data_IF_433980345833
#
_entry.id   IF_433980345833
#
_cell.length_a   1.000
_cell.length_b   1.000
_cell.length_c   1.000
_cell.angle_alpha   90.00
_cell.angle_beta   90.00
_cell.angle_gamma   90.00
#
_symmetry.space_group_name_H-M   'P 1'
#
loop_
_entity.id
_entity.type
_entity.pdbx_description
1 polymer ?
#
# COMPACT_ATOMS: atom_id res chain seq x y z
N UNK A 1 -22.70 -18.80 -9.83
CA UNK A 1 -21.49 -17.68 -9.61
C UNK A 1 -21.40 -17.13 -8.43
N UNK A 2 -20.35 -17.43 -7.78
CA UNK A 2 -19.91 -17.45 -6.44
C UNK A 2 -19.60 -15.56 -6.42
N UNK A 3 -20.10 -14.57 -5.57
CA UNK A 3 -19.55 -13.37 -5.82
C UNK A 3 -18.62 -13.35 -5.44
N UNK A 4 -17.16 -12.51 -6.27
CA UNK A 4 -16.14 -12.26 -6.17
C UNK A 4 -16.14 -11.25 -5.73
N UNK A 5 -16.81 -10.06 -4.84
CA UNK A 5 -16.65 -8.74 -4.27
C UNK A 5 -16.97 -8.67 -2.86
N UNK A 6 -17.49 -9.17 -2.11
CA UNK A 6 -17.65 -9.66 -0.62
C UNK A 6 -16.84 -8.28 -0.08
N UNK A 7 -17.58 -7.03 0.47
CA UNK A 7 -17.11 -6.54 0.83
C UNK A 7 -17.51 -6.24 2.68
N UNK A 8 -17.20 -5.42 3.29
CA UNK A 8 -17.37 -4.91 5.17
C UNK A 8 -17.33 -3.83 4.82
N UNK A 9 -18.21 -3.11 5.34
CA UNK A 9 -18.51 -1.46 5.36
C UNK A 9 -18.36 -1.51 6.89
N UNK A 10 -17.23 -1.03 7.78
CA UNK A 10 -17.36 -0.39 8.70
C UNK A 10 -16.88 0.66 9.25
N UNK A 11 -16.59 1.59 9.00
CA UNK A 11 -16.28 3.07 8.87
C UNK A 11 -17.13 4.09 9.63
N UNK A 12 -15.94 5.14 10.27
CA UNK A 12 -17.18 5.52 11.21
C UNK A 12 -17.77 5.38 12.22
N UNK A 13 -17.05 4.12 12.72
CA UNK A 13 -17.67 3.49 13.86
C UNK A 13 -16.72 3.56 14.90
N UNK A 14 -16.70 2.80 16.55
CA UNK A 14 -16.24 3.04 17.90
C UNK A 14 -15.17 2.41 17.43
N UNK A 15 -14.86 1.58 16.82
CA UNK A 15 -13.56 0.33 16.73
C UNK A 15 -12.45 0.25 17.57
N UNK A 16 -11.93 -0.16 18.41
CA UNK A 16 -10.67 0.11 19.17
C UNK A 16 -10.00 -1.56 19.17
N UNK A 17 -9.20 -1.31 19.52
CA UNK A 17 -7.83 -2.25 19.32
C UNK A 17 -8.73 -3.70 19.81
N UNK A 18 -9.54 -4.16 20.79
CA UNK A 18 -9.81 -5.07 20.94
C UNK A 18 -11.11 -5.39 20.00
N UNK A 19 -11.88 -4.68 19.35
CA UNK A 19 -12.13 -4.95 18.01
C UNK A 19 -11.53 -5.11 17.02
N UNK A 20 -10.71 -4.52 16.17
CA UNK A 20 -9.63 -4.90 15.19
C UNK A 20 -9.00 -6.45 15.83
N UNK A 21 -8.80 -6.91 16.87
CA UNK A 21 -8.31 -8.46 17.45
C UNK A 21 -9.17 -9.29 16.83
N UNK A 22 -10.90 -8.89 17.60
CA UNK A 22 -12.14 -9.55 17.28
C UNK A 22 -11.95 -10.22 15.53
N UNK A 23 -12.12 -8.69 14.72
CA UNK A 23 -12.01 -9.07 13.49
C UNK A 23 -11.08 -9.72 12.83
N UNK A 24 -9.72 -9.50 13.47
CA UNK A 24 -8.28 -10.38 12.74
C UNK A 24 -8.92 -12.22 13.52
N UNK A 25 -9.28 -12.63 14.58
CA UNK A 25 -9.89 -13.68 14.43
C UNK A 25 -10.46 -14.00 13.99
N UNK A 26 -11.71 -13.43 12.91
CA UNK A 26 -12.56 -13.55 11.98
C UNK A 26 -12.02 -13.71 10.76
N UNK A 27 -11.05 -13.04 10.66
CA UNK A 27 -10.25 -13.16 9.04
C UNK A 27 -9.60 -14.27 8.61
N UNK A 28 -9.21 -14.75 9.72
CA UNK A 28 -8.14 -16.22 10.08
C UNK A 28 -9.16 -17.04 9.21
N UNK A 29 -10.70 -17.30 9.44
CA UNK A 29 -11.10 -18.23 9.20
C UNK A 29 -11.90 -17.74 7.78
N UNK A 30 -12.35 -16.37 7.32
CA UNK A 30 -12.74 -15.69 6.14
C UNK A 30 -11.93 -16.20 4.57
N UNK A 31 -12.57 -16.63 4.03
CA UNK A 31 -11.91 -17.43 2.51
C UNK A 31 -12.89 -16.51 1.73
N UNK A 32 -13.73 -15.48 1.54
CA UNK A 32 -14.49 -14.98 1.00
C UNK A 32 -14.66 -12.92 1.27
N UNK A 33 -13.97 -12.74 2.03
CA UNK A 33 -14.07 -11.71 2.42
C UNK A 33 -13.01 -11.03 1.14
N UNK A 34 -13.10 -9.65 0.40
CA UNK A 34 -11.84 -9.16 -0.53
C UNK A 34 -12.04 -8.12 -0.07
N UNK A 35 -12.96 -7.37 0.39
CA UNK A 35 -12.91 -5.40 1.22
C UNK A 35 -13.19 -5.41 2.44
N UNK A 36 -12.45 -4.63 3.58
CA UNK A 36 -12.61 -4.91 4.57
C UNK A 36 -12.39 -2.81 5.02
N UNK A 37 -13.50 -2.26 4.67
CA UNK A 37 -13.20 -0.62 5.39
C UNK A 37 -13.35 -0.43 6.69
N UNK A 38 -12.18 -0.32 7.64
CA UNK A 38 -12.08 0.38 9.20
C UNK A 38 -12.06 1.73 9.18
N UNK A 39 -11.98 2.86 8.12
CA UNK A 39 -12.06 4.58 7.54
C UNK A 39 -12.69 4.89 9.09
N UNK A 40 -11.83 5.84 10.03
CA UNK A 40 -12.46 6.70 11.17
C UNK A 40 -13.05 5.91 12.30
N UNK A 41 -12.12 4.80 12.91
CA UNK A 41 -12.60 4.15 13.88
C UNK A 41 -11.26 4.61 14.76
N UNK A 42 -11.15 3.95 15.75
CA UNK A 42 -10.27 3.90 17.10
C UNK A 42 -9.21 2.91 17.16
N UNK A 43 -8.92 2.03 15.77
CA UNK A 43 -8.00 1.64 15.88
C UNK A 43 -6.53 2.19 16.27
N UNK A 44 -5.66 1.27 16.98
CA UNK A 44 -4.29 1.87 17.53
C UNK A 44 -3.08 1.31 17.05
N UNK A 45 -1.80 0.81 17.25
CA UNK A 45 -1.03 0.07 16.44
C UNK A 45 -1.13 -0.90 17.09
N UNK A 46 -1.64 -1.66 17.94
CA UNK A 46 -1.85 -2.64 18.37
C UNK A 46 -2.59 -3.69 17.54
N UNK A 47 -4.31 -2.65 17.29
CA UNK A 47 -4.86 -2.93 16.26
C UNK A 47 -4.49 -3.57 15.11
N UNK A 48 -4.04 -2.78 14.39
CA UNK A 48 -3.45 -2.60 13.20
C UNK A 48 -2.48 -3.37 13.07
N UNK A 49 -1.52 -3.69 13.77
CA UNK A 49 -1.00 -4.83 13.83
C UNK A 49 -1.70 -6.53 14.02
N UNK A 50 -2.45 -6.43 14.91
CA UNK A 50 -3.33 -7.80 14.49
C UNK A 50 -4.11 -7.98 12.89
N UNK A 51 -4.55 -6.92 12.60
CA UNK A 51 -5.22 -7.17 11.27
C UNK A 51 -4.32 -7.73 10.16
N UNK A 52 -3.29 -7.01 10.34
CA UNK A 52 -1.97 -7.99 9.17
C UNK A 52 -1.36 -9.52 10.00
N UNK A 53 -1.23 -9.34 10.58
CA UNK A 53 -0.10 -10.37 11.48
C UNK A 53 -1.04 -11.74 11.31
N UNK A 54 -2.12 -12.21 10.98
CA UNK A 54 -3.20 -13.00 10.88
C UNK A 54 -2.57 -14.15 9.47
N UNK A 55 -1.52 -13.47 8.31
CA UNK A 55 -1.32 -14.45 7.40
C UNK A 55 -0.24 -15.17 7.80
N UNK A 56 0.83 -14.74 8.88
CA UNK A 56 1.70 -15.91 9.38
C UNK A 56 1.55 -17.15 9.65
N UNK A 57 0.15 -17.14 10.57
CA UNK A 57 -0.62 -18.20 11.34
C UNK A 57 -1.06 -19.30 10.09
N UNK A 58 -1.20 -18.64 8.99
CA UNK A 58 -1.68 -19.81 8.26
C UNK A 58 -1.14 -19.87 6.61
N UNK A 59 0.29 -19.72 6.53
CA UNK A 59 1.19 -19.79 5.78
C UNK A 59 2.43 -21.51 6.45
N UNK A 60 2.41 -21.21 7.96
CA UNK A 60 2.69 -22.15 8.32
C UNK A 60 1.69 -22.85 8.66
N UNK A 61 0.34 -23.05 9.09
CA UNK A 61 -0.31 -24.20 8.81
C UNK A 61 -0.72 -24.57 7.33
N UNK A 62 -0.99 -23.84 6.40
CA UNK A 62 -1.05 -25.00 5.47
C UNK A 62 -0.09 -26.30 4.93
N UNK A 63 1.02 -26.32 5.58
CA UNK A 63 1.21 -27.61 5.76
C UNK A 63 0.88 -28.87 5.97
N UNK A 64 -0.23 -28.42 7.21
CA UNK A 64 -1.39 -29.41 7.76
C UNK A 64 -2.34 -28.99 7.39
N UNK A 65 -3.17 -28.41 6.99
CA UNK A 65 -4.15 -28.13 6.25
C UNK A 65 -4.48 -28.28 4.54
N UNK A 66 -4.49 -29.34 4.60
CA UNK A 66 -4.83 -29.46 2.96
C UNK A 66 -6.48 -29.27 1.98
N UNK A 67 -7.12 -28.50 2.33
CA UNK A 67 -8.76 -28.19 2.72
C UNK A 67 -8.70 -27.02 3.32
N UNK A 68 -8.05 -26.15 3.37
CA UNK A 68 -7.86 -24.82 3.97
C UNK A 68 -8.12 -23.97 2.89
N UNK A 69 -9.33 -22.71 2.31
CA UNK A 69 -8.87 -22.05 1.53
C UNK A 69 -8.14 -20.79 1.82
N UNK A 70 -7.60 -20.06 1.25
CA UNK A 70 -6.31 -18.99 1.23
C UNK A 70 -7.55 -17.70 1.68
N UNK A 71 -6.95 -16.95 2.55
CA UNK A 71 -7.56 -15.39 2.92
C UNK A 71 -8.11 -14.61 1.20
N UNK A 72 -8.84 -13.63 1.22
CA UNK A 72 -8.81 -13.41 -0.04
C UNK A 72 -8.45 -11.68 0.34
N UNK A 73 -8.34 -11.28 1.28
CA UNK A 73 -8.46 -10.08 1.70
C UNK A 73 -7.41 -9.03 0.73
N UNK A 74 -8.21 -8.98 -0.18
CA UNK A 74 -7.11 -7.57 -1.57
C UNK A 74 -6.87 -6.56 -0.86
N UNK A 75 -8.17 -5.58 -0.15
CA UNK A 75 -8.28 -4.69 -0.03
C UNK A 75 -8.52 -4.47 1.56
N UNK A 76 -7.93 -2.72 2.40
CA UNK A 76 -8.03 -3.08 3.88
C UNK A 76 -7.74 -1.57 3.70
N UNK A 77 -9.09 -0.56 4.43
CA UNK A 77 -8.70 0.87 4.50
C UNK A 77 -8.82 1.01 6.30
N UNK A 78 -7.79 1.55 6.63
CA UNK A 78 -7.44 1.42 7.84
C UNK A 78 -7.41 3.23 7.77
N UNK A 79 -7.80 4.47 6.82
CA UNK A 79 -7.66 6.06 7.08
C UNK A 79 -8.49 6.32 8.16
N UNK A 80 -8.04 7.29 8.49
CA UNK A 80 -8.62 7.94 9.81
C UNK A 80 -8.58 7.34 11.29
N UNK A 81 -7.93 6.75 11.38
CA UNK A 81 -7.45 5.63 12.97
C UNK A 81 -6.35 6.40 13.38
N UNK A 82 -6.41 6.06 14.61
CA UNK A 82 -5.28 5.94 15.59
C UNK A 82 -3.69 5.62 15.95
N UNK A 83 -3.24 4.93 14.60
CA UNK A 83 -2.27 4.96 14.08
C UNK A 83 -0.87 5.80 13.79
N UNK A 84 0.05 5.13 15.14
CA UNK A 84 1.24 6.07 14.87
C UNK A 84 2.40 4.87 14.47
N UNK A 85 3.34 5.51 14.90
CA UNK A 85 5.03 4.98 14.04
C UNK A 85 5.14 3.83 14.33
N UNK A 86 4.55 2.94 15.52
CA UNK A 86 5.07 1.83 16.05
C UNK A 86 4.21 0.67 15.30
N UNK A 87 2.82 1.06 15.29
CA UNK A 87 1.67 0.69 14.14
C UNK A 87 2.00 0.70 12.61
N UNK A 88 2.93 1.67 12.35
CA UNK A 88 3.30 2.02 10.71
C UNK A 88 4.24 0.93 10.44
N UNK A 89 5.47 1.13 11.46
CA UNK A 89 6.59 -0.18 11.13
C UNK A 89 5.74 -1.52 11.53
N UNK A 90 4.68 -2.15 12.37
CA UNK A 90 4.58 -3.22 12.51
C UNK A 90 3.60 -3.33 10.93
N UNK A 91 3.08 -2.61 10.19
CA UNK A 91 2.32 -2.62 9.05
C UNK A 91 3.59 -3.42 8.36
N UNK A 92 4.45 -2.32 8.13
CA UNK A 92 5.42 -2.73 6.94
C UNK A 92 5.77 -4.16 7.07
N UNK A 93 6.42 -4.36 8.24
CA UNK A 93 6.91 -6.09 8.48
C UNK A 93 5.85 -6.72 8.24
N UNK A 94 4.64 -6.78 8.73
CA UNK A 94 3.85 -7.46 7.97
C UNK A 94 3.15 -7.55 6.80
N UNK A 95 3.56 -6.60 6.03
CA UNK A 95 3.22 -6.28 4.30
C UNK A 95 4.32 -7.48 3.44
N UNK A 96 5.65 -7.00 4.16
CA UNK A 96 6.91 -7.71 3.53
C UNK A 96 6.33 -9.61 3.52
N UNK A 97 5.27 -10.19 3.72
CA UNK A 97 4.94 -11.13 3.57
C UNK A 97 3.97 -11.66 3.88
N UNK A 98 2.42 -10.34 3.27
CA UNK A 98 1.54 -10.31 2.85
C UNK A 98 1.18 -10.66 1.29
N UNK A 99 1.76 -11.31 0.82
CA UNK A 99 1.42 -11.40 -0.73
C UNK A 99 0.18 -11.47 -1.48
N UNK A 100 -0.66 -10.64 -0.73
CA UNK A 100 -2.73 -11.13 -1.40
C UNK A 100 -2.99 -9.72 -1.19
N UNK A 101 -2.56 -8.73 -0.11
CA UNK A 101 -3.00 -7.05 -0.12
C UNK A 101 -2.59 -6.58 -1.01
N UNK A 102 -3.54 -6.00 -2.24
CA UNK A 102 -3.17 -5.19 -3.00
C UNK A 102 -3.13 -3.53 -2.69
N UNK A 103 -4.42 -3.85 -1.58
CA UNK A 103 -4.34 -2.55 -1.26
C UNK A 103 -4.73 -2.06 0.17
N UNK A 104 -3.92 -1.07 0.48
CA UNK A 104 -4.06 -0.55 1.70
C UNK A 104 -4.12 0.98 2.06
N UNK A 105 -5.62 1.39 2.15
CA UNK A 105 -5.23 2.61 2.77
C UNK A 105 -4.97 2.90 4.24
N UNK A 106 -4.20 4.43 4.31
CA UNK A 106 -3.91 4.64 6.12
C UNK A 106 -3.52 6.20 6.37
N UNK A 107 -4.37 6.27 6.74
CA UNK A 107 -3.56 7.38 7.97
C UNK A 107 -2.88 7.55 8.68
N UNK A 108 -1.60 8.35 8.50
CA UNK A 108 -1.32 8.76 10.14
C UNK A 108 -0.66 10.00 10.75
N UNK A 109 -1.12 10.28 11.60
CA UNK A 109 -0.74 12.16 12.12
C UNK A 109 0.12 12.55 13.18
N UNK A 110 1.26 11.37 13.16
CA UNK A 110 2.61 11.49 13.89
C UNK A 110 3.64 10.50 13.48
N UNK A 111 4.53 10.55 13.10
CA UNK A 111 5.46 12.22 13.18
C UNK A 111 6.04 11.86 11.55
N UNK A 112 6.37 12.78 10.98
CA UNK A 112 7.12 13.29 9.89
C UNK A 112 8.07 12.18 8.41
N UNK A 113 8.87 12.33 9.32
CA UNK A 113 10.18 11.48 8.91
C UNK A 113 10.01 10.07 8.56
N UNK A 114 10.01 9.34 9.98
CA UNK A 114 10.25 7.87 9.83
C UNK A 114 8.87 7.40 9.62
N UNK A 115 7.72 8.19 9.12
CA UNK A 115 6.72 7.54 8.03
C UNK A 115 7.07 6.65 6.97
N UNK A 116 7.57 7.28 6.40
CA UNK A 116 8.13 6.92 4.99
C UNK A 116 9.07 5.89 4.45
N UNK A 117 10.42 5.63 5.19
CA UNK A 117 10.99 4.57 5.71
C UNK A 117 9.79 3.24 6.01
N UNK A 118 9.21 3.23 6.90
CA UNK A 118 8.80 2.26 7.19
C UNK A 118 7.60 2.01 5.95
N UNK A 119 6.64 2.42 5.03
CA UNK A 119 6.19 2.77 3.80
C UNK A 119 7.08 1.99 2.85
N UNK A 120 8.15 2.17 2.49
CA UNK A 120 9.16 2.11 1.57
C UNK A 120 9.93 0.47 1.62
N UNK A 121 10.28 0.48 2.94
CA UNK A 121 10.36 -0.89 3.17
C UNK A 121 8.99 -1.94 3.17
N UNK A 122 7.82 -1.85 3.26
CA UNK A 122 6.81 -2.30 2.81
C UNK A 122 6.37 -1.93 1.30
N UNK A 123 6.98 -1.49 0.55
CA UNK A 123 6.61 -1.42 -0.91
C UNK A 123 8.20 -2.05 -1.45
N UNK A 124 8.75 -2.74 -0.80
CA UNK A 124 9.59 -3.46 -1.79
C UNK A 124 9.05 -4.99 -2.35
N UNK A 125 7.33 -5.14 -1.69
CA UNK A 125 6.88 -6.65 -1.54
C UNK A 125 5.52 -6.21 -2.41
N UNK A 126 4.63 -5.04 -2.66
CA UNK A 126 3.55 -5.75 -3.06
C UNK A 126 3.00 -4.44 -3.92
N UNK A 127 1.99 -5.19 -4.80
CA UNK A 127 2.09 -4.79 -5.71
C UNK A 127 1.23 -3.70 -6.51
N UNK A 128 0.15 -3.24 -5.46
CA UNK A 128 -0.63 -1.49 -5.51
C UNK A 128 -0.30 -1.14 -3.96
N UNK A 129 0.08 0.67 -3.76
CA UNK A 129 -0.36 1.16 -2.44
C UNK A 129 -0.88 2.59 -3.01
N UNK A 130 -1.90 2.76 -1.74
CA UNK A 130 -2.60 4.27 -2.14
C UNK A 130 -2.40 4.60 -0.58
N UNK A 131 -1.01 5.91 -0.11
CA UNK A 131 -0.93 6.25 0.70
C UNK A 131 -1.56 8.10 0.90
N UNK A 132 -2.90 7.95 1.08
CA UNK A 132 -3.41 9.59 0.94
C UNK A 132 -3.36 10.59 2.15
N UNK A 133 -3.19 11.03 1.74
CA UNK A 133 -2.73 12.72 2.66
C UNK A 133 -2.29 12.72 4.14
N UNK A 134 -0.99 12.19 3.91
CA UNK A 134 -0.13 11.60 5.15
C UNK A 134 1.49 12.75 5.48
N UNK A 135 1.17 13.38 4.58
CA UNK A 135 2.68 14.70 4.40
C UNK A 135 3.85 13.58 4.60
N UNK A 136 4.04 13.11 3.74
CA UNK A 136 5.52 12.08 2.91
C UNK A 136 6.37 13.06 2.89
N UNK A 137 5.97 14.21 2.10
CA UNK A 137 7.30 15.00 2.10
C UNK A 137 8.42 14.78 1.01
N UNK A 138 9.27 15.38 0.48
CA UNK A 138 10.41 15.12 -0.46
C UNK A 138 11.30 13.60 -0.28
N UNK A 139 11.74 13.93 1.21
CA UNK A 139 12.35 12.82 1.53
C UNK A 139 11.89 11.91 2.06
N UNK A 140 10.21 11.49 2.01
CA UNK A 140 9.47 10.02 1.78
C UNK A 140 9.36 9.76 0.60
N UNK A 141 9.18 10.43 -0.73
CA UNK A 141 9.32 10.15 -2.02
C UNK A 141 10.45 9.49 -2.23
N UNK A 142 11.84 10.27 -1.98
CA UNK A 142 12.77 9.57 -1.99
C UNK A 142 13.13 8.07 -1.89
N UNK A 143 12.17 7.70 -0.45
CA UNK A 143 12.70 6.46 0.06
C UNK A 143 11.40 5.57 -0.47
N UNK A 144 10.11 5.99 -1.12
CA UNK A 144 9.10 5.34 -1.98
C UNK A 144 10.11 5.16 -3.62
N UNK A 145 10.69 5.76 -3.57
CA UNK A 145 11.58 5.94 -5.12
C UNK A 145 12.85 4.64 -4.68
N UNK A 146 13.22 5.01 -3.72
CA UNK A 146 14.14 3.95 -3.47
C UNK A 146 13.78 2.19 -3.48
N UNK A 147 12.11 2.06 -2.70
CA UNK A 147 11.54 0.76 -2.68
C UNK A 147 11.02 0.38 -4.12
N UNK A 148 10.95 1.31 -4.91
CA UNK A 148 10.16 1.20 -6.38
C UNK A 148 11.25 0.75 -7.08
N UNK A 149 12.52 1.27 -6.89
CA UNK A 149 13.55 0.55 -7.66
C UNK A 149 13.92 -0.97 -7.97
N UNK A 150 13.16 -1.64 -6.51
CA UNK A 150 13.66 -3.17 -6.31
C UNK A 150 12.16 -3.81 -6.15
N UNK A 151 11.05 -2.92 -6.44
CA UNK A 151 9.81 -3.97 -6.46
C UNK A 151 9.47 -4.03 -7.84
N UNK A 152 9.33 -5.95 -8.24
CA UNK A 152 9.07 -5.69 -9.89
C UNK A 152 7.69 -6.04 -9.57
N UNK A 153 6.27 -5.65 -8.82
CA UNK A 153 5.26 -5.61 -9.17
C UNK A 153 4.35 -4.80 -8.93
N UNK A 154 4.83 -3.36 -8.72
CA UNK A 154 3.79 -2.03 -8.11
C UNK A 154 3.46 -1.51 -9.70
N UNK A 155 2.37 -1.62 -9.69
CA UNK A 155 1.70 -1.08 -10.70
C UNK A 155 0.98 -0.07 -10.63
N UNK A 156 0.56 0.44 -9.00
CA UNK A 156 0.17 1.74 -8.95
C UNK A 156 -0.05 2.22 -7.61
N UNK A 157 0.67 3.64 -7.77
CA UNK A 157 0.62 4.23 -6.09
C UNK A 157 0.77 5.64 -6.52
N UNK A 158 -0.75 5.66 -5.67
CA UNK A 158 -1.05 7.11 -4.99
C UNK A 158 -0.41 7.69 -3.79
N UNK A 159 -0.30 8.74 -4.04
CA UNK A 159 0.57 9.89 -3.13
C UNK A 159 -0.51 11.32 -2.85
N UNK A 160 -1.33 11.34 -3.50
CA UNK A 160 -2.51 12.72 -3.39
C UNK A 160 -2.35 12.91 -1.73
N UNK A 161 -2.35 14.61 -2.21
CA UNK A 161 -1.58 15.59 -0.94
C UNK A 161 -1.46 15.14 0.37
N UNK A 162 0.24 14.41 -0.24
CA UNK A 162 1.21 14.18 0.66
C UNK A 162 2.53 15.24 0.88
N UNK A 163 1.92 16.58 0.05
CA UNK A 163 2.92 17.51 0.73
C UNK A 163 4.36 17.38 -0.20
N UNK A 164 4.17 17.09 -1.41
CA UNK A 164 5.52 16.30 -2.20
C UNK A 164 5.74 17.64 -2.89
N UNK A 165 6.82 17.80 -2.99
CA UNK A 165 7.47 19.34 -3.88
C UNK A 165 8.69 18.72 -4.63
N UNK A 166 8.99 19.63 -5.32
CA UNK A 166 10.01 19.45 -6.57
C UNK A 166 10.92 18.15 -6.49
N UNK A 167 11.88 18.54 -5.30
CA UNK A 167 12.96 17.17 -5.35
C UNK A 167 12.13 15.33 -5.13
N UNK A 168 11.41 15.69 -4.13
CA UNK A 168 10.51 14.28 -4.46
C UNK A 168 9.45 14.26 -5.30
N UNK A 169 9.39 14.94 -6.07
CA UNK A 169 8.69 14.92 -7.71
C UNK A 169 9.51 13.84 -8.54
N UNK A 170 10.92 14.99 -8.55
CA UNK A 170 12.21 14.51 -9.27
C UNK A 170 12.46 13.19 -9.21
N UNK A 171 12.79 12.72 -8.27
CA UNK A 171 13.61 11.29 -7.24
C UNK A 171 12.79 10.18 -7.58
N UNK A 172 11.36 10.34 -7.83
CA UNK A 172 10.42 9.53 -8.90
C UNK A 172 10.43 9.61 -10.09
N UNK A 173 10.31 10.53 -11.03
CA UNK A 173 10.98 10.75 -12.16
C UNK A 173 11.72 9.55 -12.40
N UNK A 174 13.25 9.86 -12.13
CA UNK A 174 14.33 9.23 -11.92
C UNK A 174 14.18 7.51 -11.87
N UNK A 175 13.25 7.28 -11.29
CA UNK A 175 13.08 5.75 -10.64
C UNK A 175 11.58 5.36 -12.34
N UNK A 176 11.00 5.80 -12.68
CA UNK A 176 10.11 5.93 -13.52
C UNK A 176 10.82 5.78 -15.22
N UNK A 177 12.08 6.45 -15.30
CA UNK A 177 12.89 6.33 -16.79
C UNK A 177 13.73 4.81 -16.77
N UNK A 178 13.89 4.66 -15.20
CA UNK A 178 14.93 3.12 -15.21
C UNK A 178 14.69 2.06 -15.17
N UNK A 179 13.58 1.31 -14.22
CA UNK A 179 13.04 0.20 -13.64
C UNK A 179 12.26 0.22 -13.02
N UNK A 180 10.79 0.78 -13.20
CA UNK A 180 9.71 0.60 -12.74
C UNK A 180 8.50 0.21 -13.70
N UNK A 181 7.80 -0.68 -12.68
CA UNK A 181 7.01 -1.28 -13.06
C UNK A 181 5.20 -0.50 -13.24
N UNK A 182 5.60 1.15 -12.70
CA UNK A 182 4.68 1.44 -11.95
C UNK A 182 3.77 2.09 -13.73
N UNK A 183 2.50 1.46 -13.89
CA UNK A 183 1.57 2.31 -14.84
C UNK A 183 0.63 3.35 -14.50
N UNK A 184 0.57 3.49 -13.08
CA UNK A 184 -0.44 4.40 -12.45
C UNK A 184 0.34 5.42 -11.33
N UNK A 185 0.50 6.68 -11.73
CA UNK A 185 1.06 7.12 -10.29
C UNK A 185 0.00 8.83 -10.04
N UNK A 186 -0.35 8.79 -9.18
CA UNK A 186 -1.16 10.38 -8.66
C UNK A 186 -0.27 10.90 -7.29
N UNK A 187 0.00 12.10 -8.18
CA UNK A 187 0.30 13.11 -7.43
C UNK A 187 -0.51 14.67 -7.22
N UNK A 188 -1.36 14.44 -7.29
CA UNK A 188 -2.45 15.41 -7.10
C UNK A 188 -2.71 15.82 -5.94
N UNK A 189 -2.46 17.57 -6.24
CA UNK A 189 -2.99 17.86 -4.64
C UNK A 189 -1.26 17.95 -3.71
N UNK A 190 -0.45 17.64 -4.47
CA UNK A 190 0.56 18.00 -3.84
C UNK A 190 1.40 19.69 -4.30
N UNK A 191 2.88 20.01 -4.01
CA UNK A 191 3.00 21.24 -4.22
C UNK A 191 4.40 21.65 -5.07
N UNK A 192 4.41 21.18 -6.71
CA UNK A 192 5.21 21.15 -7.60
C UNK A 192 5.38 21.75 -8.31
N UNK A 193 5.46 22.60 -8.86
CA UNK A 193 5.85 23.62 -9.84
C UNK A 193 5.63 23.20 -11.61
N UNK A 194 4.92 24.10 -12.24
CA UNK A 194 4.61 23.74 -13.67
C UNK A 194 5.96 22.95 -14.42
N UNK A 195 7.47 23.64 -14.38
CA UNK A 195 7.98 23.41 -15.20
C UNK A 195 8.78 21.54 -14.74
N UNK A 196 8.51 21.14 -13.57
CA UNK A 196 8.76 19.77 -12.75
C UNK A 196 7.39 18.66 -13.23
N UNK A 197 5.95 19.52 -13.48
CA UNK A 197 4.81 18.60 -13.43
C UNK A 197 5.13 17.71 -15.18
N UNK A 198 5.54 18.95 -16.07
CA UNK A 198 6.03 18.58 -17.31
C UNK A 198 6.67 16.96 -17.71
N UNK A 199 8.24 17.35 -16.66
CA UNK A 199 9.14 16.47 -16.38
C UNK A 199 8.66 14.90 -16.02
N UNK A 200 7.82 15.21 -15.40
CA UNK A 200 7.25 13.80 -14.50
C UNK A 200 6.04 13.06 -15.54
N UNK A 201 5.66 14.42 -16.06
CA UNK A 201 4.65 13.72 -17.41
C UNK A 201 4.88 12.77 -18.36
N UNK A 202 6.46 13.13 -18.92
CA UNK A 202 7.48 12.70 -19.87
C UNK A 202 7.99 11.39 -19.44
N UNK A 203 8.36 11.47 -18.04
CA UNK A 203 9.03 10.29 -17.31
C UNK A 203 7.95 9.31 -17.17
N UNK A 204 7.02 9.30 -17.22
CA UNK A 204 5.57 8.45 -16.93
C UNK A 204 5.13 8.27 -18.71
N UNK A 205 5.19 8.64 -19.50
CA UNK A 205 5.12 7.94 -20.53
C UNK A 205 5.88 7.20 -21.29
N UNK A 206 7.40 7.90 -21.04
CA UNK A 206 8.53 6.85 -21.66
C UNK A 206 8.58 5.36 -20.81
N UNK A 207 7.74 5.40 -19.59
CA UNK A 207 7.88 4.25 -18.84
C UNK A 207 7.06 3.13 -19.55
N UNK A 208 5.60 3.99 -19.83
CA UNK A 208 4.12 3.05 -20.31
C UNK A 208 4.75 2.77 -21.90
N UNK A 209 5.68 3.22 -22.56
CA UNK A 209 6.24 2.86 -24.16
C UNK A 209 7.03 1.90 -23.61
N UNK A 210 7.89 2.07 -22.75
CA UNK A 210 8.98 0.80 -22.80
C UNK A 210 8.45 -0.49 -22.47
N UNK A 211 7.34 -0.37 -21.66
CA UNK A 211 6.46 -1.31 -20.93
C UNK A 211 5.60 -2.07 -22.23
N UNK A 212 4.99 -1.40 -23.22
CA UNK A 212 4.26 -1.72 -24.36
C UNK A 212 5.18 -2.61 -25.04
N UNK A 213 6.72 -1.76 -25.51
CA UNK A 213 7.23 -2.05 -26.88
C UNK A 213 8.26 -3.55 -26.12
N UNK A 214 8.23 -3.84 -25.02
CA UNK A 214 9.17 -5.04 -24.29
C UNK A 214 7.95 -6.11 -24.17
N UNK A 215 6.94 -6.05 -23.90
CA UNK A 215 5.74 -7.19 -24.32
C UNK A 215 5.26 -7.46 -26.00
N UNK A 216 5.76 -6.81 -26.82
CA UNK A 216 5.63 -6.71 -28.28
C UNK A 216 6.89 -7.82 -28.75
N UNK A 217 7.93 -7.35 -28.27
CA UNK A 217 9.49 -7.79 -28.32
C UNK A 217 9.77 -9.53 -27.88
N UNK A 218 8.66 -10.23 -26.64
CA UNK A 218 8.45 -11.44 -26.25
C UNK A 218 7.48 -12.51 -26.64
N UNK A 219 6.41 -11.48 -28.07
CA UNK A 219 5.53 -12.13 -28.74
C UNK A 219 6.14 -12.75 -30.22
N UNK A 220 7.55 -12.86 -30.75
CA UNK A 220 7.55 -13.14 -31.70
C UNK A 220 8.64 -14.28 -31.68
#
# INVERSE_FOLDING_TARGET
MSDKNRRSELYFNSIGENGAHALAEVLKTNSTLTSLNLKGNKIGDNGAQALLTIRLRITELKRYLKHSRPMQLTTLDLWHNSIGSNGARALAEALKINLILATLYLQNKSIRDKRALALSEALKSNSVLITQNNSIGDSGAQALAEALRINPTLTTLDLWRNSVRDNGAMTLCEVLETESTLTSLNLSCNSIADNKALALTEALQTNLTDQLTNKETILK
#
